data_IF_789007174495
#
_entry.id   IF_789007174495
#
_cell.length_a   1.000
_cell.length_b   1.000
_cell.length_c   1.000
_cell.angle_alpha   90.00
_cell.angle_beta   90.00
_cell.angle_gamma   90.00
#
_symmetry.space_group_name_H-M   'P 1'
#
loop_
_entity.id
_entity.type
_entity.pdbx_description
1 polymer ?
#
# COMPACT_ATOMS: atom_id res chain seq x y z
N UNK A 1 13.04 -13.25 -3.39
CA UNK A 1 13.98 -13.33 -3.79
C UNK A 1 13.62 -13.57 -5.55
N UNK A 2 14.82 -13.15 -5.99
CA UNK A 2 14.37 -12.89 -8.19
C UNK A 2 14.43 -14.78 -8.34
N UNK A 3 15.77 -15.20 -7.24
CA UNK A 3 15.70 -17.03 -7.89
C UNK A 3 14.38 -17.79 -7.48
N UNK A 4 13.58 -16.81 -6.31
CA UNK A 4 12.60 -17.44 -5.58
C UNK A 4 11.17 -17.22 -6.38
N UNK A 5 10.94 -16.40 -7.22
CA UNK A 5 9.85 -15.93 -8.14
C UNK A 5 10.54 -16.71 -9.69
N UNK A 6 11.57 -17.02 -9.50
CA UNK A 6 11.78 -18.37 -10.91
C UNK A 6 11.72 -19.42 -10.77
N UNK A 7 11.58 -19.83 -9.43
CA UNK A 7 11.35 -21.03 -9.29
C UNK A 7 9.73 -21.80 -9.23
N UNK A 8 9.11 -20.56 -8.57
CA UNK A 8 7.54 -20.49 -8.64
C UNK A 8 6.79 -20.15 -9.81
N UNK A 9 7.86 -19.73 -10.92
CA UNK A 9 6.81 -19.64 -12.29
C UNK A 9 6.95 -21.09 -13.06
N UNK A 10 8.79 -21.05 -12.86
CA UNK A 10 9.57 -21.96 -13.76
C UNK A 10 9.62 -23.13 -12.77
N UNK A 11 8.79 -23.84 -12.18
CA UNK A 11 9.21 -24.95 -11.19
C UNK A 11 9.92 -25.88 -11.97
N UNK A 12 10.60 -26.10 -13.03
CA UNK A 12 11.52 -27.16 -14.09
C UNK A 12 12.26 -26.35 -14.67
N UNK A 13 12.40 -25.20 -14.53
CA UNK A 13 13.63 -24.03 -15.36
C UNK A 13 13.13 -23.87 -16.30
N UNK A 14 13.89 -24.77 -17.87
CA UNK A 14 13.62 -24.29 -19.40
C UNK A 14 12.35 -25.37 -19.74
N UNK A 15 11.99 -26.40 -18.59
CA UNK A 15 11.16 -27.35 -19.39
C UNK A 15 10.01 -27.16 -19.05
N UNK A 16 9.39 -25.93 -17.84
CA UNK A 16 8.39 -25.62 -17.63
C UNK A 16 7.41 -25.84 -18.47
N UNK A 17 6.34 -25.67 -18.50
CA UNK A 17 5.11 -26.10 -19.26
C UNK A 17 4.88 -24.59 -19.96
N UNK A 18 5.31 -23.35 -19.19
CA UNK A 18 5.09 -22.02 -19.78
C UNK A 18 6.15 -21.15 -18.83
N UNK A 19 6.79 -20.33 -20.16
CA UNK A 19 8.13 -19.77 -19.83
C UNK A 19 7.30 -18.34 -19.81
N UNK A 20 7.86 -17.56 -18.92
CA UNK A 20 6.85 -16.23 -19.05
C UNK A 20 8.25 -15.49 -18.93
N UNK A 21 8.23 -14.16 -19.57
CA UNK A 21 9.15 -13.38 -20.09
C UNK A 21 9.97 -12.91 -18.75
N UNK A 22 10.88 -12.57 -18.77
CA UNK A 22 12.42 -11.91 -17.98
C UNK A 22 11.88 -10.14 -17.35
N UNK A 23 10.94 -9.84 -18.34
CA UNK A 23 10.13 -8.28 -17.77
C UNK A 23 9.36 -8.64 -16.71
N UNK A 24 8.55 -9.98 -16.58
CA UNK A 24 7.41 -10.01 -15.94
C UNK A 24 8.44 -10.96 -14.66
N UNK A 25 9.19 -11.71 -14.66
CA UNK A 25 9.51 -11.91 -13.64
C UNK A 25 10.79 -10.98 -13.03
N UNK A 26 11.21 -9.60 -13.48
CA UNK A 26 11.38 -8.36 -12.81
C UNK A 26 10.50 -7.80 -12.35
N UNK A 27 9.69 -7.51 -13.04
CA UNK A 27 8.18 -6.97 -12.38
C UNK A 27 7.83 -7.10 -10.65
N UNK A 28 7.48 -8.73 -10.82
CA UNK A 28 7.46 -9.12 -9.66
C UNK A 28 8.17 -8.80 -8.45
N UNK A 29 9.64 -9.31 -9.04
CA UNK A 29 10.94 -8.50 -8.03
C UNK A 29 11.07 -7.31 -7.44
N UNK A 30 10.57 -6.40 -8.57
CA UNK A 30 10.91 -5.05 -7.89
C UNK A 30 9.29 -4.84 -7.14
N UNK A 31 8.20 -5.17 -7.52
CA UNK A 31 7.39 -5.24 -6.88
C UNK A 31 6.95 -5.70 -5.14
N UNK A 32 7.87 -6.58 -4.85
CA UNK A 32 7.78 -7.33 -3.98
C UNK A 32 9.15 -7.34 -2.96
N UNK A 33 9.85 -6.60 -3.28
CA UNK A 33 11.56 -6.13 -2.79
C UNK A 33 11.19 -5.03 -2.17
N UNK A 34 11.14 -3.96 -2.80
CA UNK A 34 10.40 -2.53 -2.52
C UNK A 34 9.61 -1.77 -1.80
N UNK A 35 9.87 -0.81 -1.02
CA UNK A 35 9.11 -0.65 0.48
C UNK A 35 7.75 0.38 -0.10
N UNK A 36 7.24 -0.47 -1.46
CA UNK A 36 6.39 0.38 -2.66
C UNK A 36 5.16 -0.45 -2.34
N UNK A 37 4.35 -0.32 -1.39
CA UNK A 37 3.16 -0.87 -1.31
C UNK A 37 1.82 0.11 -1.44
N UNK A 38 2.12 1.18 -1.41
CA UNK A 38 0.67 1.95 -1.97
C UNK A 38 0.33 2.03 -2.89
N UNK A 39 -1.25 2.15 -3.00
CA UNK A 39 -2.30 1.57 -4.35
C UNK A 39 -1.69 2.28 -5.65
N UNK A 40 -1.60 3.79 -5.50
CA UNK A 40 -1.27 4.57 -6.98
C UNK A 40 -0.10 4.21 -7.70
N UNK A 41 0.83 3.75 -6.77
CA UNK A 41 1.97 2.95 -7.22
C UNK A 41 2.61 2.12 -7.67
N UNK A 42 1.44 1.17 -7.15
CA UNK A 42 1.25 -0.43 -7.41
C UNK A 42 0.80 0.11 -9.20
N UNK A 43 -0.59 0.70 -9.51
CA UNK A 43 -1.45 0.77 -10.71
C UNK A 43 -0.14 1.66 -11.99
N UNK A 44 0.70 2.96 -11.06
CA UNK A 44 1.79 3.08 -11.87
C UNK A 44 2.66 1.88 -12.42
N UNK A 45 3.34 1.10 -11.75
CA UNK A 45 3.94 0.07 -12.08
C UNK A 45 3.57 -1.30 -12.91
N UNK A 46 2.06 -1.36 -12.63
CA UNK A 46 1.23 -1.61 -14.06
C UNK A 46 0.96 -1.33 -15.53
N UNK A 47 1.19 0.03 -15.35
CA UNK A 47 0.45 1.29 -16.65
C UNK A 47 1.66 1.03 -17.19
N UNK A 48 2.80 1.00 -16.58
CA UNK A 48 4.63 1.19 -17.06
C UNK A 48 4.73 -0.14 -17.53
N UNK A 49 4.47 -1.15 -17.14
CA UNK A 49 4.62 -2.47 -17.86
C UNK A 49 3.35 -2.99 -18.41
N UNK A 50 3.06 -2.62 -18.94
CA UNK A 50 1.23 -2.84 -19.27
C UNK A 50 1.20 -4.69 -19.95
N UNK A 51 2.25 -5.18 -20.28
CA UNK A 51 1.93 -6.68 -20.49
C UNK A 51 2.09 -7.40 -19.12
N UNK A 52 1.76 -7.40 -18.30
CA UNK A 52 1.45 -7.54 -16.68
C UNK A 52 -0.04 -7.92 -16.79
N UNK A 53 -0.92 -7.50 -17.56
CA UNK A 53 -2.46 -7.43 -17.78
C UNK A 53 -2.09 -8.60 -18.30
N UNK A 54 -1.43 -9.38 -19.34
CA UNK A 54 -2.13 -10.52 -20.00
C UNK A 54 -1.83 -11.77 -19.29
N UNK A 55 -1.37 -11.66 -17.88
CA UNK A 55 -0.54 -12.84 -16.74
C UNK A 55 -1.33 -12.28 -15.49
N UNK A 56 -2.61 -11.59 -15.72
CA UNK A 56 -2.74 -11.65 -14.43
C UNK A 56 -3.26 -12.31 -13.14
N UNK A 57 -3.69 -13.22 -13.80
CA UNK A 57 -3.96 -14.70 -13.30
C UNK A 57 -2.55 -14.85 -12.28
N UNK A 58 -1.48 -15.27 -13.25
CA UNK A 58 -0.04 -15.61 -13.07
C UNK A 58 -0.07 -15.07 -11.79
N UNK A 59 -0.08 -13.17 -11.89
CA UNK A 59 0.67 -12.18 -10.99
C UNK A 59 0.18 -12.97 -9.73
N UNK A 60 -1.08 -12.83 -9.84
CA UNK A 60 -2.31 -13.02 -8.02
C UNK A 60 -1.36 -14.47 -7.61
N UNK A 61 -1.03 -15.53 -8.53
CA UNK A 61 -1.11 -16.53 -7.88
C UNK A 61 0.43 -16.33 -7.12
N UNK A 62 1.44 -15.74 -8.11
CA UNK A 62 2.76 -15.79 -7.66
C UNK A 62 2.83 -15.46 -6.09
N UNK A 63 2.72 -13.95 -6.26
CA UNK A 63 2.53 -12.86 -4.73
C UNK A 63 1.42 -13.95 -3.59
N UNK A 64 0.75 -14.94 -4.15
CA UNK A 64 -0.08 -14.99 -3.16
C UNK A 64 0.92 -16.63 -2.71
N UNK A 65 1.69 -16.86 -3.20
CA UNK A 65 2.58 -18.08 -3.17
C UNK A 65 3.81 -17.23 -1.80
N UNK A 66 4.19 -16.39 -2.63
CA UNK A 66 5.26 -15.67 -1.79
C UNK A 66 4.97 -15.49 -0.25
N UNK A 67 3.71 -14.66 0.09
CA UNK A 67 3.05 -14.56 1.01
C UNK A 67 2.68 -15.36 1.91
N UNK A 68 2.45 -16.74 1.39
CA UNK A 68 1.98 -18.13 2.08
C UNK A 68 3.86 -18.40 2.51
N UNK A 69 4.08 -18.40 1.47
CA UNK A 69 5.45 -18.74 1.84
C UNK A 69 6.21 -17.96 3.39
N UNK A 70 6.43 -17.18 3.37
CA UNK A 70 6.56 -15.68 4.84
C UNK A 70 6.23 -16.41 5.87
N UNK A 71 5.09 -17.45 6.19
CA UNK A 71 4.64 -17.71 7.28
C UNK A 71 4.64 -19.24 7.40
N UNK A 72 5.65 -19.59 6.31
CA UNK A 72 5.63 -21.33 6.84
C UNK A 72 7.04 -21.73 6.63
N UNK A 73 8.14 -20.17 6.85
CA UNK A 73 9.16 -20.56 8.11
C UNK A 73 9.44 -21.10 9.36
N UNK A 74 10.68 -21.20 9.67
CA UNK A 74 10.67 -21.61 11.28
C UNK A 74 10.44 -20.47 12.09
N UNK A 75 10.74 -19.08 11.50
CA UNK A 75 10.36 -18.00 12.30
C UNK A 75 9.42 -16.99 11.27
N UNK A 76 7.97 -16.98 11.61
CA UNK A 76 7.28 -16.46 10.84
C UNK A 76 7.62 -14.78 10.45
N UNK A 77 7.81 -14.62 9.05
CA UNK A 77 8.16 -13.04 8.98
C UNK A 77 6.57 -12.26 8.56
N UNK A 78 6.68 -11.88 9.83
CA UNK A 78 5.21 -10.99 10.00
C UNK A 78 5.05 -9.61 9.44
N UNK A 79 6.17 -8.88 8.67
CA UNK A 79 6.68 -7.61 8.18
C UNK A 79 6.12 -8.32 6.52
N UNK A 80 7.19 -8.90 6.70
CA UNK A 80 6.79 -9.86 4.43
C UNK A 80 5.59 -10.37 4.44
N UNK A 81 5.30 -10.98 5.41
CA UNK A 81 3.97 -11.61 5.03
C UNK A 81 2.46 -10.06 5.01
N UNK A 82 2.48 -9.30 6.22
CA UNK A 82 1.33 -8.38 5.70
C UNK A 82 1.79 -7.49 4.71
N UNK A 83 2.91 -7.09 4.49
CA UNK A 83 3.51 -5.99 3.42
C UNK A 83 3.00 -7.17 2.17
N UNK A 84 2.95 -8.50 1.63
CA UNK A 84 3.00 -9.11 0.35
C UNK A 84 1.36 -9.13 0.50
N UNK A 85 0.74 -9.51 1.58
CA UNK A 85 -0.89 -9.30 1.66
C UNK A 85 -1.24 -7.87 1.19
N UNK A 86 -1.01 -7.04 1.51
CA UNK A 86 -1.61 -5.98 1.32
C UNK A 86 -1.26 -5.38 -0.36
N UNK A 87 0.02 -5.80 -0.91
CA UNK A 87 0.24 -5.70 -2.43
C UNK A 87 -1.19 -6.29 -3.25
N UNK A 88 -1.22 -7.91 -2.80
CA UNK A 88 -1.67 -8.95 -2.96
C UNK A 88 -3.36 -8.36 -3.11
N UNK A 89 -3.90 -7.75 -2.21
CA UNK A 89 -5.04 -6.86 -2.20
C UNK A 89 -5.60 -6.10 -2.86
N UNK A 90 -4.70 -5.08 -2.86
CA UNK A 90 -4.68 -4.27 -4.00
C UNK A 90 -4.65 -4.33 -5.25
N UNK A 91 -3.78 -5.80 -5.64
CA UNK A 91 -3.86 -5.83 -7.31
C UNK A 91 -5.01 -7.06 -7.14
N UNK A 92 -5.83 -7.81 -6.69
CA UNK A 92 -6.93 -8.54 -6.52
C UNK A 92 -8.10 -7.04 -6.69
N UNK A 93 -8.17 -6.17 -6.22
CA UNK A 93 -8.92 -4.96 -5.74
C UNK A 93 -9.17 -4.12 -7.25
N UNK A 94 -7.93 -3.99 -7.72
CA UNK A 94 -7.34 -3.26 -9.04
C UNK A 94 -7.83 -4.16 -10.42
N UNK A 95 -7.52 -5.52 -10.43
CA UNK A 95 -8.12 -6.35 -11.35
C UNK A 95 -9.97 -6.76 -11.15
N UNK A 96 -9.92 -6.51 -10.29
CA UNK A 96 -11.46 -7.01 -9.90
C UNK A 96 -12.10 -5.97 -10.67
N UNK A 97 -11.69 -4.61 -10.60
CA UNK A 97 -12.38 -3.27 -11.04
C UNK A 97 -12.51 -3.30 -12.87
N UNK A 98 -11.29 -3.67 -13.30
CA UNK A 98 -11.10 -3.75 -14.57
C UNK A 98 -11.40 -4.98 -15.15
N UNK A 99 -11.77 -6.05 -14.47
CA UNK A 99 -12.89 -7.49 -14.73
C UNK A 99 -14.04 -6.84 -14.96
N UNK A 100 -14.76 -6.22 -13.95
CA UNK A 100 -16.21 -5.47 -13.69
C UNK A 100 -16.81 -4.70 -14.39
N UNK A 101 -15.46 -4.19 -15.48
CA UNK A 101 -16.01 -2.62 -16.70
C UNK A 101 -15.12 -3.08 -18.17
N UNK A 102 -14.78 -4.68 -18.16
CA UNK A 102 -14.34 -5.34 -19.63
C UNK A 102 -15.31 -5.02 -20.46
N UNK A 103 -16.60 -4.66 -20.60
CA UNK A 103 -17.83 -4.77 -21.46
C UNK A 103 -18.02 -3.46 -21.89
N UNK A 104 -17.51 -2.35 -21.34
CA UNK A 104 -17.07 -0.51 -21.36
C UNK A 104 -16.91 -0.53 -22.66
N UNK A 105 -15.55 -1.69 -23.33
CA UNK A 105 -14.82 -0.80 -24.50
C UNK A 105 -13.88 -0.29 -24.37
N UNK A 106 -13.23 0.08 -23.02
CA UNK A 106 -12.63 0.54 -22.38
C UNK A 106 -11.05 -0.23 -22.27
N UNK A 107 -9.78 0.93 -23.00
CA UNK A 107 -8.52 0.19 -23.06
C UNK A 107 -8.45 0.07 -21.44
N UNK A 108 -7.51 -1.21 -21.28
CA UNK A 108 -7.30 -1.47 -19.85
C UNK A 108 -6.31 -0.93 -19.47
N UNK A 109 -5.46 0.22 -19.68
CA UNK A 109 -4.98 1.47 -19.16
C UNK A 109 -5.81 2.72 -19.01
N UNK A 110 -6.68 2.83 -19.43
CA UNK A 110 -7.99 3.73 -19.16
C UNK A 110 -8.08 3.41 -18.03
N UNK A 111 -8.97 2.03 -18.02
CA UNK A 111 -9.65 1.73 -16.53
C UNK A 111 -8.45 2.05 -15.30
N UNK A 112 -7.48 1.53 -15.55
CA UNK A 112 -6.45 1.49 -14.15
C UNK A 112 -6.30 3.24 -14.04
N UNK A 113 -6.23 4.02 -15.24
CA UNK A 113 -6.23 5.79 -14.94
C UNK A 113 -7.31 5.87 -14.13
N UNK A 114 -8.84 5.52 -14.66
CA UNK A 114 -10.04 5.74 -13.80
C UNK A 114 -9.80 5.36 -12.31
N UNK A 115 -9.39 4.11 -11.79
CA UNK A 115 -9.24 3.76 -11.02
C UNK A 115 -7.95 4.51 -9.80
N UNK A 116 -7.16 4.85 -10.52
CA UNK A 116 -6.02 5.41 -9.92
C UNK A 116 -6.78 6.72 -9.32
N UNK A 117 -7.69 7.31 -10.49
CA UNK A 117 -7.78 9.07 -10.04
C UNK A 117 -9.11 8.99 -8.82
N UNK A 118 -10.12 8.00 -8.93
CA UNK A 118 -11.14 7.05 -8.00
C UNK A 118 -10.38 7.61 -6.62
N UNK A 119 -8.95 6.86 -6.30
CA UNK A 119 -7.86 6.80 -5.04
C UNK A 119 -7.94 8.18 -4.88
N UNK A 120 -7.87 9.22 -5.53
CA UNK A 120 -7.19 10.14 -5.28
C UNK A 120 -7.87 11.16 -4.85
N UNK A 121 -9.21 11.26 -5.01
CA UNK A 121 -10.35 12.29 -4.84
C UNK A 121 -10.15 12.93 -2.96
N UNK A 122 -10.44 14.21 -3.51
CA UNK A 122 -10.15 14.76 -1.94
C UNK A 122 -10.85 15.99 -2.18
N UNK A 123 -11.71 16.57 -1.46
CA UNK A 123 -12.12 17.65 -1.18
C UNK A 123 -11.64 18.48 -0.35
N UNK A 124 -12.26 19.69 -0.14
CA UNK A 124 -10.94 20.85 0.74
C UNK A 124 -11.29 20.63 2.56
N UNK A 125 -12.54 20.06 2.85
CA UNK A 125 -13.16 19.45 4.32
C UNK A 125 -12.20 18.17 4.29
N UNK A 126 -11.61 17.43 3.78
CA UNK A 126 -10.83 16.11 3.75
C UNK A 126 -9.52 16.11 4.49
N UNK A 127 -9.57 15.82 5.51
CA UNK A 127 -8.19 15.49 6.29
C UNK A 127 -6.98 14.46 5.30
N UNK A 128 -8.12 13.67 4.83
CA UNK A 128 -6.93 12.06 4.07
C UNK A 128 -7.63 12.32 2.54
N UNK A 129 -7.16 11.22 1.65
CA UNK A 129 -8.17 10.68 0.28
C UNK A 129 -8.61 9.47 1.11
N UNK A 130 -10.16 9.86 1.35
CA UNK A 130 -11.02 8.85 1.55
C UNK A 130 -10.95 7.21 0.83
N UNK A 131 -11.05 7.40 -0.16
CA UNK A 131 -10.86 5.89 -0.64
C UNK A 131 -10.12 5.21 -1.32
N UNK A 132 -8.74 6.06 -0.64
CA UNK A 132 -7.42 5.64 -0.63
C UNK A 132 -6.99 4.86 1.10
N UNK A 133 -7.85 5.77 1.62
CA UNK A 133 -7.99 5.20 3.26
C UNK A 133 -8.98 4.17 3.02
N UNK A 134 -10.28 3.98 2.87
CA UNK A 134 -10.89 2.66 3.11
C UNK A 134 -10.25 1.22 2.05
N UNK A 135 -9.48 1.32 1.14
CA UNK A 135 -8.89 0.42 0.23
C UNK A 135 -7.85 -0.45 1.00
N UNK A 136 -7.01 0.55 2.23
CA UNK A 136 -6.02 0.43 2.66
C UNK A 136 -6.34 -0.08 4.26
N UNK A 137 -7.88 0.41 4.70
CA UNK A 137 -8.17 -0.12 6.25
C UNK A 137 -8.79 -1.34 5.51
N UNK A 138 -9.41 -1.86 4.37
CA UNK A 138 -9.92 -3.09 4.11
C UNK A 138 -8.97 -3.92 4.04
N UNK A 139 -7.82 -3.57 3.17
CA UNK A 139 -6.92 -4.17 3.00
C UNK A 139 -6.53 -4.85 4.39
N UNK A 140 -5.90 -4.35 5.96
CA UNK A 140 -5.51 -4.87 6.86
C UNK A 140 -7.04 -5.12 7.69
N UNK A 141 -7.86 -4.95 7.51
CA UNK A 141 -9.21 -6.20 8.12
C UNK A 141 -8.94 -7.07 7.35
N UNK A 142 -8.74 -7.58 5.88
CA UNK A 142 -9.04 -8.60 5.58
C UNK A 142 -7.42 -9.52 5.99
N UNK A 143 -6.54 -8.97 6.54
CA UNK A 143 -5.40 -9.85 6.44
C UNK A 143 -5.76 -11.49 7.41
N UNK A 144 -5.30 -12.56 6.72
CA UNK A 144 -5.89 -13.95 7.18
C UNK A 144 -5.27 -14.21 8.60
N UNK A 145 -4.02 -13.56 8.93
CA UNK A 145 -3.24 -14.16 10.17
C UNK A 145 -3.69 -13.62 11.49
N UNK A 146 -4.77 -13.27 11.93
CA UNK A 146 -4.79 -12.59 13.08
C UNK A 146 -4.35 -12.80 14.43
N UNK A 147 -3.85 -14.32 14.58
CA UNK A 147 -2.63 -14.36 15.61
C UNK A 147 -1.26 -13.55 15.60
N UNK A 148 -0.93 -12.53 14.51
CA UNK A 148 0.13 -11.43 14.22
C UNK A 148 -0.27 -10.94 15.32
N UNK A 149 1.27 -10.82 16.02
CA UNK A 149 1.32 -9.45 17.14
C UNK A 149 1.46 -8.37 16.13
N UNK A 150 2.48 -8.26 15.22
CA UNK A 150 2.19 -7.30 14.27
C UNK A 150 0.95 -6.83 13.40
N UNK A 151 0.18 -7.48 12.97
CA UNK A 151 -0.94 -7.36 12.61
C UNK A 151 -1.84 -6.64 13.68
N UNK A 152 -1.81 -7.79 15.24
CA UNK A 152 -3.10 -7.55 16.29
C UNK A 152 -2.80 -5.69 16.43
N UNK A 153 -1.13 -5.34 16.93
CA UNK A 153 -0.96 -4.08 16.83
C UNK A 153 -1.22 -2.81 15.81
N UNK A 154 -1.53 -3.20 14.18
CA UNK A 154 -1.26 -2.44 13.31
C UNK A 154 -3.31 -1.88 13.40
N UNK A 155 -3.86 -3.38 13.79
CA UNK A 155 -5.34 -3.28 13.62
C UNK A 155 -5.98 -2.50 14.84
N UNK A 156 -5.28 -2.54 15.96
CA UNK A 156 -5.69 -1.40 17.19
C UNK A 156 -5.41 -0.55 16.86
N UNK A 157 -4.41 -0.12 16.06
CA UNK A 157 -3.97 1.28 15.44
C UNK A 157 -4.70 1.61 14.62
N UNK A 158 -5.64 0.99 13.87
CA UNK A 158 -6.05 1.40 12.77
C UNK A 158 -7.94 1.95 13.69
N UNK A 159 -7.95 0.90 14.26
CA UNK A 159 -9.44 0.81 15.22
C UNK A 159 -9.41 2.21 16.02
N UNK A 160 -8.64 3.11 16.32
CA UNK A 160 -8.12 3.89 17.54
C UNK A 160 -8.23 5.12 16.66
N UNK A 161 -8.43 5.02 15.06
CA UNK A 161 -8.38 6.04 14.56
C UNK A 161 -9.98 6.40 13.31
N UNK A 162 -10.34 7.24 13.68
CA UNK A 162 -11.95 7.62 12.88
C UNK A 162 -11.67 7.61 11.21
N UNK A 163 -12.68 6.85 10.70
CA UNK A 163 -12.07 7.06 9.15
C UNK A 163 -12.55 8.66 8.87
N UNK A 164 -11.24 8.75 8.01
CA UNK A 164 -11.56 10.67 7.80
C UNK A 164 -10.56 11.54 8.46
N UNK A 165 -9.85 10.54 9.54
CA UNK A 165 -9.08 11.99 10.52
C UNK A 165 -7.69 10.94 10.58
N UNK A 166 -6.72 11.73 10.70
CA UNK A 166 -5.12 11.53 10.50
C UNK A 166 -4.32 10.90 12.09
N UNK A 167 -4.06 9.87 11.72
CA UNK A 167 -2.92 9.37 10.87
C UNK A 167 -3.96 8.53 9.93
N UNK A 168 -3.14 9.04 8.73
CA UNK A 168 -3.70 7.93 7.46
C UNK A 168 -3.46 6.48 7.47
N UNK A 169 -4.13 5.15 7.46
CA UNK A 169 -3.76 4.15 7.68
C UNK A 169 -2.65 3.87 6.57
N UNK A 170 -2.38 4.08 5.63
CA UNK A 170 -1.19 4.18 5.00
C UNK A 170 0.35 4.36 5.95
N UNK A 171 -0.08 5.75 6.76
CA UNK A 171 1.19 6.16 7.57
C UNK A 171 1.21 4.86 8.65
N UNK A 172 0.27 4.97 9.42
CA UNK A 172 -0.08 3.57 10.57
C UNK A 172 0.58 2.29 10.02
N UNK A 173 0.23 2.10 8.21
CA UNK A 173 1.27 0.20 7.83
C UNK A 173 2.64 0.87 7.95
N UNK A 174 3.32 1.86 7.29
CA UNK A 174 4.75 2.60 7.26
C UNK A 174 5.31 2.11 8.93
N UNK A 175 4.48 2.76 9.97
CA UNK A 175 5.04 2.78 11.07
C UNK A 175 5.22 0.94 11.64
N UNK A 176 4.17 0.05 11.71
CA UNK A 176 4.08 -1.05 11.48
C UNK A 176 5.20 -2.33 10.57
N UNK A 177 5.51 -1.58 9.68
CA UNK A 177 6.64 -2.45 8.08
C UNK A 177 8.03 -1.95 8.38
N UNK A 178 8.17 -0.46 8.68
CA UNK A 178 9.59 -0.19 8.72
C UNK A 178 9.77 0.55 9.90
N UNK A 179 9.06 0.97 11.17
CA UNK A 179 9.27 1.76 11.96
C UNK A 179 8.88 3.30 12.05
N UNK A 180 8.37 3.90 13.33
CA UNK A 180 8.15 5.18 13.33
C UNK A 180 9.09 6.14 13.13
N UNK A 181 10.89 5.54 13.15
CA UNK A 181 11.73 6.66 12.47
C UNK A 181 11.95 6.75 11.07
N UNK A 182 11.38 5.71 10.37
CA UNK A 182 11.58 5.56 9.11
C UNK A 182 10.44 6.61 7.91
N UNK A 183 9.54 6.15 8.71
CA UNK A 183 7.68 6.91 8.83
C UNK A 183 7.89 8.50 8.96
N UNK A 184 8.38 8.66 10.08
CA UNK A 184 8.60 10.50 10.50
C UNK A 184 9.62 10.94 9.79
N UNK A 185 10.94 10.27 9.44
CA UNK A 185 12.06 11.43 8.50
C UNK A 185 12.06 11.02 7.02
N UNK A 186 11.34 10.05 6.31
CA UNK A 186 10.91 9.80 5.11
C UNK A 186 9.97 10.77 4.61
N UNK A 187 10.39 11.83 3.31
CA UNK A 187 9.25 12.38 2.83
C UNK A 187 8.41 11.62 1.72
N UNK A 188 7.43 11.39 1.70
CA UNK A 188 6.43 10.70 1.22
C UNK A 188 6.22 11.52 -0.07
N UNK A 189 5.77 10.99 -1.42
CA UNK A 189 4.82 11.30 -2.23
C UNK A 189 3.37 11.72 -2.02
N UNK A 190 2.87 12.67 -1.86
CA UNK A 190 1.14 12.20 -1.71
C UNK A 190 0.43 11.97 -2.63
N UNK A 191 1.19 11.44 -3.55
CA UNK A 191 0.43 10.66 -4.75
C UNK A 191 0.36 9.13 -5.16
N UNK A 192 1.33 8.80 -4.69
CA UNK A 192 2.05 7.66 -4.79
C UNK A 192 2.80 6.73 -3.73
N UNK A 193 3.16 7.46 -2.64
CA UNK A 193 3.61 6.93 -1.07
C UNK A 193 5.13 6.70 -1.61
N UNK A 194 5.93 6.89 -2.41
CA UNK A 194 7.26 6.61 -2.28
C UNK A 194 7.98 7.92 -1.59
N UNK A 195 8.83 7.04 -1.02
CA UNK A 195 9.85 8.00 -0.17
C UNK A 195 10.39 8.54 -0.23
N UNK A 196 10.88 9.41 -1.78
CA UNK A 196 11.71 9.93 -2.63
C UNK A 196 11.26 11.20 -2.87
N UNK A 197 10.59 11.67 -2.15
CA UNK A 197 9.99 13.20 -2.55
C UNK A 197 10.47 13.95 -2.35
N UNK A 198 11.25 14.94 -3.47
CA UNK A 198 12.06 15.66 -4.01
C UNK A 198 11.68 17.37 -4.17
N UNK A 199 10.52 17.40 -4.67
CA UNK A 199 9.41 18.31 -5.11
C UNK A 199 8.48 18.87 -3.59
N UNK A 200 7.57 19.71 -3.74
CA UNK A 200 7.07 20.13 -3.33
C UNK A 200 5.84 21.35 -3.71
N UNK A 201 4.58 21.77 -3.61
CA UNK A 201 3.70 22.38 -3.98
C UNK A 201 4.18 23.54 -3.18
N UNK A 202 4.38 24.87 -4.11
CA UNK A 202 5.11 25.97 -3.62
C UNK A 202 4.37 26.41 -2.43
N UNK A 203 2.82 26.30 -2.43
CA UNK A 203 2.03 27.18 -1.56
C UNK A 203 1.80 26.25 -0.30
N UNK A 204 0.94 25.31 -0.35
CA UNK A 204 1.17 24.34 0.51
C UNK A 204 1.91 23.60 1.31
N UNK A 205 3.18 23.06 0.59
CA UNK A 205 4.38 22.48 0.79
C UNK A 205 3.98 20.98 0.59
N UNK A 206 2.68 20.34 -0.02
CA UNK A 206 2.72 19.24 -0.11
C UNK A 206 3.77 18.38 -1.02
N UNK A 207 4.48 17.29 -0.46
CA UNK A 207 5.63 16.52 -1.22
C UNK A 207 4.93 15.64 -2.70
N UNK A 208 5.74 16.02 -3.16
CA UNK A 208 5.98 15.04 -4.20
C UNK A 208 6.92 14.24 -4.96
N UNK A 209 7.03 13.36 -5.83
CA UNK A 209 9.07 12.76 -6.27
C UNK A 209 9.02 13.30 -7.42
N UNK A 210 8.09 13.73 -8.21
CA UNK A 210 8.15 14.16 -9.65
C UNK A 210 6.89 14.87 -9.74
N UNK A 211 7.11 15.52 -11.21
CA UNK A 211 6.24 16.44 -11.46
C UNK A 211 5.03 15.35 -12.53
N UNK A 212 5.24 14.32 -12.68
CA UNK A 212 3.88 13.52 -13.38
C UNK A 212 3.13 13.26 -11.68
N UNK A 213 3.78 12.84 -11.04
CA UNK A 213 2.46 12.76 -9.42
C UNK A 213 1.94 13.91 -8.96
N UNK A 214 2.49 15.13 -9.01
CA UNK A 214 2.04 16.62 -9.27
C UNK A 214 1.01 16.58 -9.55
N UNK A 215 0.39 16.59 -11.53
CA UNK A 215 0.06 16.86 -12.62
C UNK A 215 -0.88 16.10 -12.20
N UNK A 216 -0.85 14.55 -11.64
CA UNK A 216 -1.61 13.54 -11.57
C UNK A 216 -2.50 14.01 -10.41
N UNK A 217 -2.31 14.65 -9.33
CA UNK A 217 -3.38 14.84 -8.56
C UNK A 217 -3.71 16.12 -8.07
N UNK A 218 -3.17 16.65 -9.05
CA UNK A 218 -3.95 18.44 -9.67
C UNK A 218 -4.71 18.61 -9.29
N UNK A 219 -5.92 18.16 -10.57
CA UNK A 219 -7.19 18.20 -10.25
C UNK A 219 -8.13 18.16 -9.03
N UNK A 220 -7.59 17.53 -7.73
CA UNK A 220 -8.38 17.09 -6.60
C UNK A 220 -7.57 18.32 -5.71
N UNK A 221 -6.11 18.71 -5.86
CA UNK A 221 -4.99 19.29 -5.09
C UNK A 221 -5.14 20.42 -5.08
N UNK A 222 -5.50 20.99 -6.05
CA UNK A 222 -5.52 22.45 -6.52
C UNK A 222 -7.38 22.92 -5.50
N UNK A 223 -8.27 22.08 -5.88
CA UNK A 223 -8.74 22.31 -4.35
C UNK A 223 -9.06 22.25 -3.11
N UNK A 224 -8.08 21.56 -2.99
CA UNK A 224 -7.83 21.63 -0.94
C UNK A 224 -6.65 22.21 -1.04
N UNK A 225 -5.64 22.98 -2.09
CA UNK A 225 -4.42 23.53 -1.46
C UNK A 225 -4.37 24.48 -0.43
N UNK A 226 -5.58 25.29 -0.24
CA UNK A 226 -5.56 26.66 0.39
C UNK A 226 -5.91 26.07 1.62
N UNK A 227 -6.94 24.79 2.03
CA UNK A 227 -7.22 24.86 3.07
C UNK A 227 -5.87 23.87 3.92
N UNK A 228 -5.50 23.18 2.78
CA UNK A 228 -3.89 22.42 3.20
C UNK A 228 -2.60 23.01 4.49
N UNK A 229 -2.65 24.67 3.05
CA UNK A 229 -1.78 25.67 3.70
C UNK A 229 -2.39 26.42 5.12
N UNK A 230 -3.61 26.13 5.12
CA UNK A 230 -3.78 27.01 6.55
C UNK A 230 -3.89 25.88 7.81
N UNK A 231 -3.67 24.53 6.96
CA UNK A 231 -3.87 23.33 8.63
C UNK A 231 -2.31 23.72 9.14
N UNK A 232 -2.34 23.75 10.75
CA UNK A 232 -1.11 23.95 11.12
C UNK A 232 -0.35 23.12 10.64
N UNK A 233 1.07 23.15 11.08
CA UNK A 233 1.84 21.78 10.73
C UNK A 233 1.64 20.89 11.84
N UNK A 234 1.25 19.56 11.42
CA UNK A 234 0.65 18.78 12.88
C UNK A 234 2.36 18.24 12.76
N UNK A 235 2.77 19.17 13.18
CA UNK A 235 4.13 18.33 13.95
C UNK A 235 4.06 17.27 15.02
N UNK A 236 4.21 16.29 15.09
CA UNK A 236 3.86 14.56 15.97
C UNK A 236 2.71 14.99 16.64
N UNK A 237 1.28 14.79 16.74
CA UNK A 237 0.40 14.31 17.89
C UNK A 237 0.76 12.68 17.47
N UNK A 238 2.46 12.33 17.58
CA UNK A 238 2.59 10.92 18.07
C UNK A 238 3.62 11.50 19.13
N UNK A 239 4.15 12.35 19.59
CA UNK A 239 4.82 12.30 21.57
C UNK A 239 3.72 12.26 22.15
N UNK A 240 4.13 11.07 22.43
CA UNK A 240 2.78 10.52 23.55
C UNK A 240 1.88 9.77 23.32
N UNK A 241 2.20 8.39 22.77
CA UNK A 241 1.84 7.24 23.75
C UNK A 241 2.80 6.79 24.53
N UNK A 242 2.91 7.34 26.24
CA UNK A 242 3.58 6.70 27.08
C UNK A 242 4.29 5.60 26.77
N UNK A 243 5.31 4.59 27.14
CA UNK A 243 5.82 3.52 27.35
C UNK A 243 4.67 2.83 28.14
N UNK A 244 4.21 3.37 29.01
CA UNK A 244 3.32 3.11 30.08
C UNK A 244 2.13 2.73 29.15
N UNK A 245 1.44 3.16 28.54
CA UNK A 245 0.46 3.10 27.56
C UNK A 245 0.51 1.30 26.79
N UNK A 246 1.80 1.45 26.42
CA UNK A 246 2.23 -0.27 25.50
C UNK A 246 2.31 -1.30 26.77
N UNK A 247 2.68 -1.00 27.88
CA UNK A 247 2.57 -2.00 28.76
C UNK A 247 1.89 -2.34 29.65
N UNK A 248 0.10 -1.04 29.56
CA UNK A 248 -0.87 -1.56 30.00
C UNK A 248 -1.64 -2.68 29.11
N UNK A 249 -1.10 -2.28 27.81
CA UNK A 249 -1.86 -3.08 26.92
C UNK A 249 -1.50 -4.60 26.84
N UNK A 250 -0.82 -4.88 27.22
CA UNK A 250 0.23 -6.25 27.35
C UNK A 250 -0.38 -7.30 28.91
N UNK A 251 -0.89 -6.69 29.80
CA UNK A 251 -1.11 -7.67 30.60
C UNK A 251 -2.40 -8.22 30.01
N UNK A 252 -2.01 -9.89 30.55
CA UNK A 252 -3.58 -10.39 30.43
C UNK A 252 -4.70 -10.39 31.44
N UNK A 253 -6.08 -10.19 30.89
CA UNK A 253 -6.87 -10.46 32.11
C UNK A 253 -6.75 -11.53 32.48
N UNK A 254 -6.00 -11.83 33.67
CA UNK A 254 -5.89 -12.34 34.82
C UNK A 254 -6.80 -11.69 35.86
N UNK A 255 -8.08 -13.09 35.99
CA UNK A 255 -8.66 -12.39 37.02
C UNK A 255 -9.64 -11.72 37.37
N UNK A 256 -11.02 -11.59 37.24
CA UNK A 256 -11.96 -12.35 38.89
C UNK A 256 -13.27 -12.91 38.22
N UNK A 257 -13.38 -13.82 38.71
CA UNK A 257 -14.68 -13.82 39.55
C UNK A 257 -16.42 -13.70 39.12
#
# INVERSE_FOLDING_TARGET
DAKEIERILHPQGDKSEEIYPKEFVTFIHDLTKTHDFHPVRIILNIMENAHVLEHEKKLLFVVDMLFERQLRTKESNESQSLKLWIILFILREVFKFVDSKKEENKEPKELLDIFMKNLLVQNPEDLIKKNSELLLRNAVRAFPYHHSILFQTLAKSVAKVQFGNLPTCHKLILYSLFGPRFAETSKFCMTCGVSSAKKACPKCKTPYCCPECQKLDWPFHKKCCDEIAKRPKIESSIKELSEDELKSMIRPNSEDE
#
